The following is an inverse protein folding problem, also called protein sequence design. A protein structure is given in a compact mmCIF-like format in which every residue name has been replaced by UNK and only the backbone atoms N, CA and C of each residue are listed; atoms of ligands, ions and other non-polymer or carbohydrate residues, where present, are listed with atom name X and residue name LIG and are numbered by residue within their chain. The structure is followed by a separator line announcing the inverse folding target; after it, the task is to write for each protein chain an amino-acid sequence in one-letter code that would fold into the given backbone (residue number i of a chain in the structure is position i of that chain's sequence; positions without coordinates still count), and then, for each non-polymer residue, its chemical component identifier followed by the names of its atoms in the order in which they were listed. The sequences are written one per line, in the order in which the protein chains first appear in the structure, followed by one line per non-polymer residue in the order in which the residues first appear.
data_IF_937982414022
#
_entry.id   IF_937982414022
#
_cell.length_a   1.000
_cell.length_b   1.000
_cell.length_c   1.000
_cell.angle_alpha   90.00
_cell.angle_beta   90.00
_cell.angle_gamma   90.00
#
_symmetry.space_group_name_H-M   'P 1'
#
loop_
_entity.id
_entity.type
_entity.pdbx_description
1 polymer ?
#
# COMPACT_ATOMS: atom_id res chain seq x y z
N UNK A 1 24.80 -6.74 -0.09
CA UNK A 1 25.47 -5.79 1.10
C UNK A 1 25.20 -4.37 1.09
N UNK A 2 25.25 -3.51 0.39
CA UNK A 2 24.45 -1.88 0.02
C UNK A 2 23.08 -2.37 0.66
N UNK A 3 22.02 -2.96 -0.55
CA UNK A 3 20.54 -2.87 -0.22
C UNK A 3 20.44 -3.53 1.09
N UNK A 4 20.92 -4.48 2.39
CA UNK A 4 20.86 -4.76 3.44
C UNK A 4 21.39 -3.22 4.49
N UNK A 5 22.31 -2.70 4.19
CA UNK A 5 23.00 -2.10 4.93
C UNK A 5 21.66 -1.01 4.89
N UNK A 6 20.86 -0.90 3.82
CA UNK A 6 20.00 0.46 2.93
C UNK A 6 18.96 -0.27 4.49
N UNK A 7 18.15 -1.10 3.87
CA UNK A 7 17.55 -1.86 5.14
C UNK A 7 17.43 -1.41 6.39
N UNK A 8 19.15 -1.60 6.46
CA UNK A 8 18.81 -1.63 8.01
C UNK A 8 19.02 -0.03 8.75
N UNK A 9 19.33 1.12 7.69
CA UNK A 9 19.22 2.12 7.93
C UNK A 9 17.81 2.69 7.91
N UNK A 10 16.76 2.58 7.16
CA UNK A 10 15.87 2.68 7.43
C UNK A 10 14.78 2.18 8.17
N UNK A 11 15.30 1.33 8.55
CA UNK A 11 15.11 0.98 10.43
C UNK A 11 15.31 1.83 11.40
N UNK A 12 16.77 2.36 11.57
CA UNK A 12 17.09 3.09 12.31
C UNK A 12 16.52 4.48 11.88
N UNK A 13 16.57 4.95 10.92
CA UNK A 13 15.39 6.19 10.32
C UNK A 13 14.26 5.99 11.36
N UNK A 14 13.93 5.22 10.79
CA UNK A 14 12.17 4.55 11.38
C UNK A 14 12.39 4.84 13.36
N UNK A 15 13.23 4.13 14.02
CA UNK A 15 13.21 3.41 15.13
C UNK A 15 13.95 5.36 16.18
N UNK A 16 14.40 6.20 15.21
CA UNK A 16 14.86 7.45 15.73
C UNK A 16 13.82 8.57 15.38
N UNK A 17 13.13 8.71 14.42
CA UNK A 17 11.88 9.60 14.42
C UNK A 17 10.44 9.11 14.72
N UNK A 18 10.28 8.05 15.77
CA UNK A 18 9.00 7.30 16.04
C UNK A 18 8.52 8.10 17.45
N UNK A 19 8.22 8.89 17.07
CA UNK A 19 7.12 9.50 18.33
C UNK A 19 5.87 8.86 18.59
N UNK A 20 5.72 7.84 18.49
CA UNK A 20 4.21 6.97 18.26
C UNK A 20 3.40 7.04 19.21
N UNK A 21 2.79 7.19 19.30
CA UNK A 21 1.76 6.85 20.63
C UNK A 21 1.09 5.54 20.48
N UNK A 22 0.60 5.13 19.08
CA UNK A 22 0.01 4.20 18.56
C UNK A 22 0.46 2.65 18.02
N UNK A 23 0.85 1.89 19.23
CA UNK A 23 1.31 0.44 19.43
C UNK A 23 1.33 -0.01 18.48
N UNK A 24 -0.21 -0.41 18.11
CA UNK A 24 -0.54 -1.26 16.59
C UNK A 24 -0.01 -0.80 14.95
N UNK A 25 0.08 0.45 15.12
CA UNK A 25 1.25 0.93 13.79
C UNK A 25 2.73 0.38 13.94
N UNK A 26 3.08 0.34 15.39
CA UNK A 26 4.11 -0.09 15.01
C UNK A 26 4.24 -1.79 15.02
N UNK A 27 3.28 -2.39 15.44
CA UNK A 27 3.96 -3.43 15.00
C UNK A 27 3.43 -3.97 13.31
N UNK A 28 2.81 -3.29 12.99
CA UNK A 28 2.26 -3.57 11.17
C UNK A 28 3.34 -2.77 10.49
N UNK A 29 4.47 -1.54 10.96
CA UNK A 29 5.45 -1.27 10.62
C UNK A 29 6.70 -2.54 10.45
N UNK A 30 6.79 -3.10 11.64
CA UNK A 30 7.68 -4.55 12.25
C UNK A 30 7.47 -5.46 11.34
N UNK A 31 5.80 -5.78 10.65
CA UNK A 31 5.80 -6.67 10.09
C UNK A 31 6.26 -6.26 8.96
N UNK A 32 6.24 -5.22 8.12
CA UNK A 32 6.52 -4.47 7.00
C UNK A 32 8.37 -4.87 6.84
N UNK A 33 8.72 -4.70 8.17
CA UNK A 33 10.16 -4.65 8.10
C UNK A 33 10.67 -5.86 7.96
N UNK A 34 10.09 -7.37 8.61
CA UNK A 34 9.88 -8.11 8.22
C UNK A 34 9.85 -8.62 6.66
N UNK A 35 8.50 -8.36 6.15
CA UNK A 35 8.76 -8.83 4.87
C UNK A 35 9.51 -8.03 4.24
N UNK A 36 10.48 -6.92 4.51
CA UNK A 36 11.12 -6.76 3.53
C UNK A 36 12.70 -7.24 3.65
N UNK A 37 12.92 -8.17 4.99
CA UNK A 37 14.16 -8.64 5.08
C UNK A 37 13.69 -10.01 4.60
N UNK A 38 12.65 -10.65 4.50
CA UNK A 38 12.25 -12.51 3.99
C UNK A 38 12.11 -11.91 2.37
N UNK A 39 11.70 -10.43 2.04
CA UNK A 39 11.90 -10.79 0.18
C UNK A 39 13.21 -10.15 0.33
N UNK A 40 14.02 -9.76 0.89
CA UNK A 40 15.34 -9.11 0.15
C UNK A 40 16.17 -10.19 0.67
N UNK A 41 15.99 -11.29 1.40
CA UNK A 41 17.16 -12.95 1.33
C UNK A 41 16.28 -13.96 0.60
N UNK A 42 15.43 -14.28 0.63
CA UNK A 42 14.47 -15.21 0.07
C UNK A 42 14.06 -14.76 -1.31
N UNK A 43 13.62 -13.82 -1.23
CA UNK A 43 12.44 -12.98 -2.57
C UNK A 43 11.37 -14.03 -2.69
N UNK A 44 10.66 -14.30 -1.56
CA UNK A 44 9.78 -14.82 -0.83
C UNK A 44 8.91 -13.89 0.03
N UNK A 45 7.54 -13.44 0.10
CA UNK A 45 6.73 -12.95 0.95
C UNK A 45 5.94 -13.98 1.68
N UNK A 46 5.99 -14.33 2.48
CA UNK A 46 5.30 -15.19 3.48
C UNK A 46 3.75 -15.13 3.50
N UNK A 47 3.17 -15.29 2.13
CA UNK A 47 1.76 -15.08 1.96
C UNK A 47 0.72 -15.24 2.96
N UNK A 48 0.82 -16.36 3.84
CA UNK A 48 0.09 -16.46 5.18
C UNK A 48 0.38 -15.29 5.78
N UNK A 49 2.24 -15.07 6.57
CA UNK A 49 1.74 -13.94 7.37
C UNK A 49 1.40 -12.36 6.81
N UNK A 50 1.15 -11.77 5.31
CA UNK A 50 1.07 -11.01 4.69
C UNK A 50 -0.45 -11.43 4.49
N UNK A 51 -1.64 -11.81 4.78
CA UNK A 51 -2.83 -12.19 4.94
C UNK A 51 -3.35 -12.05 6.51
N UNK A 52 -2.48 -12.58 6.93
CA UNK A 52 -2.80 -12.34 8.83
C UNK A 52 -2.99 -10.94 9.07
N UNK A 53 -1.64 -10.08 8.07
CA UNK A 53 -1.34 -8.92 8.62
C UNK A 53 -2.73 -7.87 8.32
N UNK A 54 -3.09 -8.47 6.58
CA UNK A 54 -4.04 -7.76 6.02
C UNK A 54 -5.66 -7.18 7.12
N UNK A 55 -5.71 -9.01 7.24
CA UNK A 55 -6.99 -9.17 7.94
C UNK A 55 -6.80 -8.41 9.17
N UNK A 56 -6.07 -8.96 10.04
CA UNK A 56 -5.30 -7.99 11.13
C UNK A 56 -6.02 -6.82 11.03
N UNK A 57 -5.30 -5.91 10.02
CA UNK A 57 -5.67 -4.49 9.97
C UNK A 57 -7.20 -4.11 9.86
N UNK A 58 -7.83 -4.99 8.86
CA UNK A 58 -9.37 -4.52 8.10
C UNK A 58 -9.81 -4.67 9.49
N UNK A 59 -9.57 -5.56 10.98
CA UNK A 59 -10.50 -6.14 12.04
C UNK A 59 -9.88 -4.90 13.08
N UNK A 60 -8.81 -4.36 13.23
CA UNK A 60 -8.27 -3.18 13.93
C UNK A 60 -9.65 -2.08 13.79
N UNK A 61 -9.80 -1.98 12.59
CA UNK A 61 -10.69 -0.85 11.79
C UNK A 61 -12.11 -1.26 11.27
N UNK A 62 -12.62 -2.42 11.89
CA UNK A 62 -13.82 -2.86 11.47
C UNK A 62 -15.12 -2.29 11.44
N UNK A 63 -15.14 -2.02 12.51
CA UNK A 63 -16.59 -0.84 13.33
C UNK A 63 -16.37 0.69 11.92
N UNK A 64 -15.09 1.12 11.49
CA UNK A 64 -15.42 1.83 10.48
C UNK A 64 -15.32 2.06 9.06
N UNK A 65 -15.19 0.36 8.91
CA UNK A 65 -15.63 -0.10 7.37
C UNK A 65 -17.14 0.27 6.97
N UNK A 66 -18.10 0.48 7.42
CA UNK A 66 -19.44 0.92 6.88
C UNK A 66 -19.38 2.69 6.53
N UNK A 67 -17.84 3.44 6.90
CA UNK A 67 -17.86 4.72 6.86
C UNK A 67 -16.85 4.74 5.32
N UNK A 68 -16.95 4.23 4.72
CA UNK A 68 -16.03 4.23 3.67
C UNK A 68 -16.72 3.86 2.65
N UNK A 69 -18.10 4.79 2.30
CA UNK A 69 -19.47 4.49 1.80
C UNK A 69 -19.10 5.25 0.01
N UNK A 70 -18.25 5.73 0.14
CA UNK A 70 -17.86 6.52 -1.22
C UNK A 70 -16.61 5.46 -2.26
N UNK A 71 -15.87 5.16 -1.16
CA UNK A 71 -15.02 4.02 -1.67
C UNK A 71 -15.72 2.61 -2.05
N UNK A 72 -16.16 2.03 -0.79
CA UNK A 72 -16.48 1.16 -1.07
C UNK A 72 -17.59 0.11 -2.09
N UNK A 73 -19.05 1.17 -2.36
CA UNK A 73 -19.08 1.08 -3.98
C UNK A 73 -18.34 0.99 -5.01
N UNK A 74 -17.31 1.46 -5.12
CA UNK A 74 -15.93 1.56 -6.32
C UNK A 74 -15.63 0.09 -5.68
N UNK A 75 -14.92 -0.35 -4.58
CA UNK A 75 -14.27 -1.45 -4.40
C UNK A 75 -14.83 -2.57 -5.09
N UNK A 76 -16.27 -2.70 -4.77
CA UNK A 76 -17.32 -3.87 -5.07
C UNK A 76 -17.39 -3.97 -6.92
N UNK A 77 -17.65 -2.65 -7.52
CA UNK A 77 -17.36 -2.37 -8.73
C UNK A 77 -15.76 -3.24 -9.39
N UNK A 78 -14.79 -2.79 -8.57
CA UNK A 78 -13.88 -3.20 -9.05
C UNK A 78 -13.66 -4.61 -8.59
N UNK A 79 -13.78 -5.51 -7.85
CA UNK A 79 -13.69 -6.53 -7.80
C UNK A 79 -15.07 -7.68 -8.12
N UNK A 80 -15.59 -7.27 -8.59
CA UNK A 80 -17.32 -8.23 -9.82
C UNK A 80 -16.03 -8.21 -10.75
N UNK A 81 -15.87 -6.59 -11.40
CA UNK A 81 -14.85 -6.72 -12.54
C UNK A 81 -13.81 -7.13 -12.79
N UNK A 82 -13.26 -7.31 -12.15
CA UNK A 82 -12.19 -8.14 -12.03
C UNK A 82 -11.89 -9.97 -12.09
N UNK A 83 -13.13 -10.14 -11.42
CA UNK A 83 -13.64 -11.53 -11.19
C UNK A 83 -14.22 -11.90 -12.31
N UNK A 84 -14.66 -10.64 -13.14
CA UNK A 84 -15.10 -11.20 -14.78
C UNK A 84 -14.73 -11.04 -15.46
N UNK A 85 -13.15 -11.02 -15.43
CA UNK A 85 -12.18 -10.11 -16.40
C UNK A 85 -12.23 -9.19 -17.38
N UNK A 86 -12.58 -8.07 -16.49
CA UNK A 86 -13.21 -6.82 -17.01
C UNK A 86 -12.39 -5.95 -16.44
N UNK A 87 -11.28 -5.72 -16.80
CA UNK A 87 -9.83 -5.48 -16.96
C UNK A 87 -10.35 -3.58 -16.65
N UNK A 88 -10.84 -3.48 -17.76
CA UNK A 88 -10.74 -1.75 -17.68
C UNK A 88 -11.32 -0.99 -16.90
N UNK A 89 -13.03 -1.53 -16.98
CA UNK A 89 -14.27 -1.46 -15.79
C UNK A 89 -13.68 -1.37 -14.50
N UNK A 90 -13.03 -2.46 -14.26
CA UNK A 90 -12.17 -2.40 -12.86
C UNK A 90 -10.95 -1.11 -12.81
N UNK A 91 -10.17 -1.28 -13.53
CA UNK A 91 -9.27 0.04 -13.76
C UNK A 91 -9.77 1.52 -14.08
N UNK A 92 -10.62 1.52 -14.21
CA UNK A 92 -11.55 3.15 -14.37
C UNK A 92 -12.62 3.11 -12.64
N UNK A 93 -12.72 2.00 -12.35
CA UNK A 93 -13.40 1.74 -10.79
C UNK A 93 -12.24 2.09 -9.91
N UNK A 94 -10.86 2.16 -10.23
CA UNK A 94 -9.91 1.91 -9.36
C UNK A 94 -9.80 3.77 -9.15
N UNK A 95 -8.94 4.15 -10.48
CA UNK A 95 -8.94 5.70 -10.84
C UNK A 95 -9.79 6.26 -10.27
N UNK A 96 -11.49 5.93 -10.54
CA UNK A 96 -12.27 6.74 -9.84
C UNK A 96 -12.51 6.69 -8.28
N UNK A 97 -11.80 5.64 -7.89
CA UNK A 97 -11.66 5.41 -6.42
C UNK A 97 -10.65 6.23 -5.15
N UNK A 98 -9.82 6.57 -6.40
CA UNK A 98 -8.72 7.47 -5.61
C UNK A 98 -9.10 8.98 -5.42
N UNK A 99 -9.68 9.67 -5.97
CA UNK A 99 -9.76 11.14 -5.42
C UNK A 99 -11.41 11.07 -4.23
N UNK A 100 -12.04 10.24 -4.82
CA UNK A 100 -13.29 10.15 -3.41
C UNK A 100 -12.66 9.47 -2.59
N UNK A 101 -11.51 8.68 -2.62
CA UNK A 101 -10.78 8.30 -1.09
C UNK A 101 -10.12 9.33 -0.45
N UNK A 102 -9.87 10.27 -0.96
CA UNK A 102 -9.27 11.87 -0.66
C UNK A 102 -11.00 12.59 0.15
N UNK A 103 -12.13 12.46 -0.52
CA UNK A 103 -12.95 13.13 -0.17
C UNK A 103 -13.73 12.91 0.84
N UNK A 104 -13.73 10.83 1.07
CA UNK A 104 -14.29 10.21 2.08
C UNK A 104 -13.48 10.41 3.52
N UNK A 105 -12.40 10.26 3.18
CA UNK A 105 -11.39 10.45 4.30
C UNK A 105 -11.83 12.26 5.03
N UNK A 106 -11.49 12.84 4.07
CA UNK A 106 -12.26 14.25 4.79
C UNK A 106 -12.86 14.54 5.40
N UNK A 107 -14.06 13.68 5.18
CA UNK A 107 -15.49 14.21 5.16
C UNK A 107 -15.56 12.68 6.72
N UNK A 108 -15.58 11.86 6.13
CA UNK A 108 -14.79 10.77 7.67
C UNK A 108 -13.54 10.40 8.22
N UNK A 109 -12.87 11.11 9.01
CA UNK A 109 -11.53 11.08 9.27
C UNK A 109 -10.93 9.53 9.64
N UNK A 110 -11.73 9.19 10.91
CA UNK A 110 -11.54 7.65 11.38
C UNK A 110 -11.74 6.46 10.42
N UNK A 111 -12.30 6.40 9.19
CA UNK A 111 -12.59 5.56 8.13
C UNK A 111 -11.40 5.87 6.97
N UNK A 112 -10.44 6.59 7.70
CA UNK A 112 -9.32 6.64 6.13
C UNK A 112 -8.27 5.46 6.57
N UNK A 113 -8.14 4.91 7.61
CA UNK A 113 -7.17 3.54 7.38
C UNK A 113 -8.16 2.32 6.57
N UNK A 114 -9.62 2.09 6.58
CA UNK A 114 -9.80 1.42 5.95
C UNK A 114 -10.23 1.82 4.61
N UNK A 115 -10.36 3.21 4.05
CA UNK A 115 -10.42 3.50 2.86
C UNK A 115 -9.19 3.65 1.80
N UNK A 116 -7.94 3.72 2.94
CA UNK A 116 -6.99 4.02 2.13
C UNK A 116 -6.24 2.20 1.71
N UNK A 117 -6.78 1.01 2.78
CA UNK A 117 -6.47 -0.31 2.87
C UNK A 117 -7.27 -0.94 1.13
N UNK A 118 -8.36 -0.62 1.19
CA UNK A 118 -9.31 -0.68 0.09
C UNK A 118 -8.43 0.18 -1.23
N UNK A 119 -7.81 1.30 -1.05
CA UNK A 119 -6.98 1.16 -2.17
C UNK A 119 -5.77 0.48 -2.85
N UNK A 120 -5.21 0.41 -1.71
CA UNK A 120 -4.06 -0.45 -1.84
C UNK A 120 -4.00 -1.96 -2.05
N UNK A 121 -5.33 -2.39 -1.73
CA UNK A 121 -5.68 -3.79 -2.13
C UNK A 121 -6.30 -3.70 -3.66
N UNK A 122 -7.15 -2.46 -4.14
CA UNK A 122 -7.29 -1.92 -5.48
C UNK A 122 -6.25 -1.99 -6.31
N UNK A 123 -5.29 -1.27 -5.93
CA UNK A 123 -3.69 -0.93 -6.73
C UNK A 123 -3.57 -2.85 -6.41
N UNK A 124 -3.08 -3.10 -5.57
CA UNK A 124 -2.01 -4.40 -5.52
C UNK A 124 -2.46 -5.59 -6.55
N UNK A 125 -3.79 -5.81 -6.63
CA UNK A 125 -4.91 -6.28 -7.68
C UNK A 125 -4.63 -5.93 -9.23
N UNK A 126 -4.23 -4.55 -9.33
CA UNK A 126 -4.51 -4.00 -10.55
C UNK A 126 -3.21 -4.31 -10.96
N UNK A 127 -2.03 -4.21 -10.02
CA UNK A 127 -0.49 -4.82 -10.67
C UNK A 127 -0.20 -6.18 -10.42
N UNK A 128 -0.98 -7.24 -10.18
CA UNK A 128 -0.87 -8.26 -9.87
C UNK A 128 -1.62 -9.14 -10.92
N UNK A 129 -3.02 -8.79 -11.20
CA UNK A 129 -4.25 -9.32 -12.00
C UNK A 129 -4.34 -8.58 -13.68
N UNK A 130 -4.09 -7.41 -13.63
CA UNK A 130 -4.46 -6.45 -14.97
C UNK A 130 -2.94 -6.33 -15.36
N UNK A 131 -1.94 -6.13 -14.63
CA UNK A 131 -0.10 -5.48 -15.33
C UNK A 131 0.46 -6.56 -15.55
N UNK A 132 0.17 -7.57 -14.36
CA UNK A 132 1.02 -8.62 -13.90
C UNK A 132 2.15 -8.77 -14.04
N UNK A 133 2.69 -7.78 -12.89
CA UNK A 133 3.85 -6.93 -12.58
C UNK A 133 4.40 -8.01 -11.20
N UNK A 134 3.53 -8.60 -10.54
CA UNK A 134 3.81 -9.10 -8.76
C UNK A 134 3.27 -10.07 -8.77
N UNK A 135 3.99 -10.30 -7.46
CA UNK A 135 3.81 -11.95 -6.74
C UNK A 135 2.69 -11.63 -5.75
N UNK A 136 1.67 -12.87 -5.63
CA UNK A 136 0.86 -13.00 -5.01
C UNK A 136 0.92 -12.56 -3.28
N UNK A 137 2.17 -12.04 -2.75
CA UNK A 137 2.32 -11.77 -1.22
C UNK A 137 2.15 -10.24 -1.71
N UNK A 138 2.75 -9.28 -2.79
CA UNK A 138 2.63 -7.95 -2.74
C UNK A 138 1.37 -7.68 -2.43
N UNK A 139 0.21 -8.09 -3.49
CA UNK A 139 -1.03 -7.64 -3.11
C UNK A 139 -1.36 -7.02 -1.36
N UNK A 140 -0.87 -7.86 -0.60
CA UNK A 140 -1.74 -7.86 0.79
C UNK A 140 -0.15 -6.55 1.44
N UNK A 141 0.92 -6.33 1.01
CA UNK A 141 1.91 -5.66 1.24
C UNK A 141 1.83 -4.16 1.39
N UNK A 142 1.44 -3.89 -0.26
CA UNK A 142 0.74 -2.71 -0.95
C UNK A 142 -0.53 -2.31 0.15
N UNK A 143 -1.38 -3.25 0.73
CA UNK A 143 -2.51 -2.72 1.03
C UNK A 143 -1.97 -2.28 2.67
N UNK A 144 -1.05 -3.18 3.12
CA UNK A 144 -0.83 -2.82 4.40
C UNK A 144 0.23 -1.37 4.29
N UNK A 145 0.95 -1.00 3.40
CA UNK A 145 1.23 0.45 2.82
C UNK A 145 0.48 1.44 3.41
N UNK A 146 -1.09 1.30 2.20
CA UNK A 146 -1.92 2.17 2.65
C UNK A 146 -2.30 2.20 3.39
N UNK A 147 -2.50 1.37 4.35
CA UNK A 147 -3.06 1.33 5.70
C UNK A 147 -2.52 2.27 6.64
N UNK A 148 -1.12 1.94 6.77
CA UNK A 148 -0.22 2.61 6.82
C UNK A 148 0.14 4.12 7.46
N UNK A 149 0.50 4.30 5.66
CA UNK A 149 0.82 6.10 4.96
C UNK A 149 -0.09 6.44 4.65
N UNK A 150 -1.41 6.17 4.45
CA UNK A 150 -2.97 6.73 4.07
C UNK A 150 -2.39 7.09 2.24
N UNK A 151 -2.75 8.04 1.89
CA UNK A 151 -1.45 8.80 0.60
C UNK A 151 -0.83 8.84 0.27
N UNK A 152 0.50 8.66 1.45
CA UNK A 152 1.45 9.05 1.20
C UNK A 152 2.25 7.82 0.88
N UNK A 153 1.73 6.86 0.81
CA UNK A 153 2.24 5.03 0.84
C UNK A 153 2.31 5.34 -1.04
N UNK A 154 1.63 6.10 -2.27
CA UNK A 154 2.01 6.29 -3.31
C UNK A 154 3.63 6.57 -3.45
N UNK A 155 4.30 7.62 -2.57
CA UNK A 155 5.41 7.76 -2.64
C UNK A 155 6.36 6.53 -2.53
N UNK A 156 6.72 5.37 -1.70
CA UNK A 156 7.23 4.36 -1.56
C UNK A 156 6.74 3.39 -2.57
N UNK A 157 5.36 3.44 -3.30
CA UNK A 157 4.61 2.76 -4.21
C UNK A 157 5.43 2.98 -5.42
N UNK A 158 5.83 4.16 -5.82
CA UNK A 158 6.06 4.76 -7.11
C UNK A 158 7.59 5.04 -7.01
N UNK A 159 8.03 4.78 -6.16
CA UNK A 159 9.73 4.51 -6.12
C UNK A 159 10.27 3.00 -6.25
N UNK A 160 9.07 2.17 -5.92
CA UNK A 160 9.51 0.44 -5.85
C UNK A 160 10.35 -0.08 -7.24
N UNK A 161 10.14 0.55 -8.16
CA UNK A 161 10.64 0.18 -9.36
C UNK A 161 12.26 0.59 -9.57
N UNK A 162 11.98 2.25 -9.17
CA UNK A 162 13.29 2.80 -9.51
C UNK A 162 14.58 2.30 -8.29
N UNK A 163 14.14 1.95 -6.95
CA UNK A 163 14.80 1.31 -6.08
C UNK A 163 15.08 0.09 -6.32
N UNK A 164 13.96 -0.85 -6.80
CA UNK A 164 13.66 -2.24 -7.13
C UNK A 164 15.32 -2.56 -7.95
N UNK A 165 15.03 -1.82 -9.27
CA UNK A 165 15.83 -1.54 -10.55
C UNK A 165 17.32 -1.31 -10.25
N UNK A 166 17.60 -0.57 -9.51
CA UNK A 166 18.90 0.08 -9.25
C UNK A 166 19.44 -0.45 -8.34
N UNK A 167 18.93 -0.70 -7.39
CA UNK A 167 19.59 -1.46 -5.78
C UNK A 167 19.52 -2.88 -5.22
N UNK A 168 18.41 -3.09 -5.96
CA UNK A 168 17.57 -4.59 -5.09
C UNK A 168 17.92 -5.95 -7.29
N UNK A 169 18.12 -5.17 -7.93
CA UNK A 169 17.71 -6.08 -8.92
C UNK A 169 18.72 -7.70 -9.01
N UNK A 170 17.89 -8.45 -9.41
CA UNK A 170 18.46 -10.26 -9.55
C UNK A 170 18.65 -10.72 -10.60
N UNK A 171 19.22 -10.63 -11.64
CA UNK A 171 19.78 -11.35 -12.63
C UNK A 171 19.02 -12.39 -12.48
N UNK A 172 19.44 -13.06 -11.75
CA UNK A 172 19.13 -14.85 -11.51
C UNK A 172 17.50 -14.66 -11.40
N UNK A 173 16.83 -14.25 -10.83
CA UNK A 173 15.49 -14.12 -10.28
C UNK A 173 13.97 -13.20 -11.73
N UNK A 174 15.18 -12.63 -13.10
CA UNK A 174 14.31 -11.67 -13.60
C UNK A 174 14.03 -10.82 -13.03
N UNK A 175 13.95 -10.31 -11.72
CA UNK A 175 13.11 -9.29 -11.38
C UNK A 175 13.51 -8.36 -9.78
N UNK A 176 13.19 -7.92 -9.08
CA UNK A 176 13.85 -7.53 -7.68
C UNK A 176 12.27 -7.88 -6.58
N UNK A 177 13.24 -7.98 -5.45
CA UNK A 177 12.04 -8.19 -4.03
C UNK A 177 11.14 -6.63 -3.98
N UNK A 178 10.06 -6.70 -3.79
CA UNK A 178 9.03 -5.20 -3.63
C UNK A 178 9.54 -4.54 -2.04
N UNK A 179 9.18 -5.80 -1.63
CA UNK A 179 9.10 -5.58 0.19
C UNK A 179 10.50 -4.18 0.47
N UNK A 180 11.59 -4.74 0.44
CA UNK A 180 13.00 -3.97 0.24
C UNK A 180 12.68 -2.66 -0.29
N UNK A 181 12.03 -2.74 -1.61
CA UNK A 181 12.09 -1.74 -2.34
C UNK A 181 11.50 -0.52 -1.74
N UNK A 182 10.00 -0.69 -1.25
CA UNK A 182 9.25 -0.21 -0.65
C UNK A 182 9.46 0.59 0.49
N UNK A 183 10.31 -0.35 1.65
CA UNK A 183 10.38 -0.40 2.83
C UNK A 183 10.92 0.70 2.90
N UNK A 184 12.49 0.62 2.13
CA UNK A 184 13.40 1.90 2.22
C UNK A 184 13.06 3.41 2.23
N UNK A 185 12.55 3.65 0.77
CA UNK A 185 11.65 5.20 1.16
C UNK A 185 9.99 5.47 2.02
N UNK A 186 9.46 4.34 2.52
CA UNK A 186 9.07 4.27 3.14
C UNK A 186 8.81 4.47 4.79
N UNK A 187 9.91 4.10 5.04
CA UNK A 187 10.85 4.49 6.49
C UNK A 187 11.20 5.57 7.13
N UNK A 188 11.21 6.68 6.73
CA UNK A 188 11.67 7.93 6.57
C UNK A 188 10.81 8.60 6.55
N UNK A 189 9.57 7.92 5.41
CA UNK A 189 8.36 8.74 5.57
C UNK A 189 7.57 8.83 6.60
N UNK A 190 6.99 7.61 6.98
CA UNK A 190 6.38 7.03 7.76
C UNK A 190 6.97 8.27 9.82
N UNK A 191 8.12 7.92 9.68
CA UNK A 191 9.07 8.92 10.45
C UNK A 191 9.05 10.05 10.55
N UNK A 192 8.69 10.86 9.56
CA UNK A 192 8.27 12.04 9.34
C UNK A 192 7.13 12.63 9.31
N UNK A 193 5.95 11.69 9.11
CA UNK A 193 4.77 11.99 9.21
C UNK A 193 3.97 12.04 11.01
N UNK A 194 4.90 11.67 11.98
CA UNK A 194 4.50 12.04 13.53
C UNK A 194 4.56 12.97 13.70
N UNK A 195 5.68 13.87 12.89
CA UNK A 195 6.50 15.15 13.31
C UNK A 195 5.87 16.64 12.50
N UNK A 196 5.07 16.20 11.31
CA UNK A 196 4.64 17.14 10.36
C UNK A 196 2.96 17.75 10.98
N UNK A 197 2.84 18.86 10.33
CA UNK A 197 1.51 19.21 11.01
C UNK A 197 0.64 19.02 9.41
N UNK A 198 -0.35 17.78 9.67
CA UNK A 198 -1.11 17.27 8.94
C UNK A 198 -2.59 17.28 9.09
N UNK A 199 -3.91 17.44 8.48
CA UNK A 199 -4.89 17.43 8.78
C UNK A 199 -5.30 16.02 9.37
N UNK A 200 -5.85 15.93 10.14
CA UNK A 200 -6.18 14.61 10.58
C UNK A 200 -6.76 13.47 10.08
N UNK A 201 -7.55 13.60 8.84
CA UNK A 201 -7.69 12.70 7.57
C UNK A 201 -6.49 11.82 6.55
N UNK A 202 -5.69 12.56 7.20
CA UNK A 202 -4.40 12.08 6.48
C UNK A 202 -3.62 11.43 7.38
N UNK A 203 -3.61 11.77 8.97
CA UNK A 203 -2.73 11.04 9.76
C UNK A 203 -3.59 10.90 11.06
N UNK A 204 -5.08 10.32 10.97
CA UNK A 204 -5.69 9.20 11.70
C UNK A 204 -5.55 8.21 12.62
N UNK A 205 -4.99 7.87 11.92
CA UNK A 205 -4.19 6.32 12.39
C UNK A 205 -3.37 6.72 13.61
N UNK A 206 -2.60 7.60 13.56
CA UNK A 206 -1.26 7.77 14.33
C UNK A 206 -1.66 8.80 15.37
N UNK A 207 -2.41 9.38 15.76
CA UNK A 207 -3.56 10.11 16.51
C UNK A 207 -4.82 9.59 17.57
N UNK A 208 -4.90 8.37 16.98
CA UNK A 208 -5.89 7.60 17.45
C UNK A 208 -5.67 6.22 17.61
N UNK A 209 -6.20 5.29 19.26
CA UNK A 209 -5.55 3.95 19.12
C UNK A 209 -6.82 3.16 17.99
N UNK A 210 -6.62 2.29 17.58
CA UNK A 210 -7.87 1.46 16.31
C UNK A 210 -8.71 1.11 17.67
N UNK A 211 -10.00 1.14 17.32
CA UNK A 211 -11.23 0.60 17.92
C UNK A 211 -11.42 -1.07 18.87
N UNK A 212 -10.53 -1.65 17.81
CA UNK A 212 -11.04 -2.81 17.81
C UNK A 212 -9.55 -3.86 17.91
N UNK A 213 -8.51 -3.57 18.86
CA UNK A 213 -7.69 -4.64 19.14
C UNK A 213 -7.32 -6.00 19.40
N UNK A 214 -8.40 -5.96 20.32
CA UNK A 214 -8.53 -7.39 21.15
C UNK A 214 -8.96 -8.33 19.33
N UNK A 215 -9.95 -8.09 18.47
CA UNK A 215 -10.33 -8.81 17.26
C UNK A 215 -9.39 -8.44 16.34
N UNK A 216 -8.40 -7.80 16.12
CA UNK A 216 -7.30 -7.98 15.24
C UNK A 216 -6.31 -8.86 16.05
N UNK A 217 -6.21 -9.23 17.21
CA UNK A 217 -5.83 -10.25 17.83
C UNK A 217 -6.09 -11.41 17.45
N UNK A 218 -7.29 -11.75 18.03
CA UNK A 218 -8.15 -13.09 17.51
C UNK A 218 -7.99 -12.93 15.78
N UNK A 219 -8.31 -12.54 15.01
CA UNK A 219 -8.55 -12.38 13.41
C UNK A 219 -6.78 -13.06 13.12
N UNK A 220 -5.84 -12.26 13.38
CA UNK A 220 -4.34 -12.77 13.24
C UNK A 220 -3.99 -13.90 13.60
N UNK A 221 -4.26 -14.38 15.23
CA UNK A 221 -3.79 -15.56 15.46
C UNK A 221 -4.73 -16.56 14.78
N UNK A 222 -5.90 -16.50 14.55
CA UNK A 222 -6.46 -17.52 13.65
C UNK A 222 -6.69 -17.73 12.52
N UNK A 223 -6.03 -16.71 11.46
CA UNK A 223 -5.44 -16.94 10.15
C UNK A 223 -3.62 -17.28 10.03
N UNK A 224 -3.17 -16.76 11.14
CA UNK A 224 -2.02 -17.96 11.40
C UNK A 224 -1.59 -18.59 11.56
N UNK A 225 -2.39 -19.46 12.61
CA UNK A 225 -2.64 -20.75 13.38
C UNK A 225 -3.39 -21.59 12.74
N UNK A 226 -4.79 -21.65 11.73
CA UNK A 226 -5.54 -22.38 11.33
C UNK A 226 -4.98 -22.81 10.12
N UNK A 227 -3.85 -21.72 9.52
CA UNK A 227 -3.09 -22.29 7.99
C UNK A 227 -4.38 -22.22 7.41
N UNK A 228 -4.90 -21.29 7.40
CA UNK A 228 -6.07 -20.62 6.54
C UNK A 228 -5.64 -19.70 5.08
N UNK A 229 -4.74 -20.43 4.34
CA UNK A 229 -4.10 -20.28 3.00
C UNK A 229 -5.53 -20.27 2.14
N UNK A 230 -6.21 -18.90 1.74
CA UNK A 230 -6.59 -18.76 0.91
C UNK A 230 -6.37 -18.19 -0.58
N UNK A 231 -7.04 -18.72 -1.44
CA UNK A 231 -6.60 -17.90 -2.89
C UNK A 231 -7.10 -16.40 -3.19
N UNK A 232 -6.16 -15.63 -3.49
CA UNK A 232 -6.88 -14.22 -4.04
C UNK A 232 -7.97 -13.86 -4.34
N UNK A 233 -8.21 -14.89 -5.26
CA UNK A 233 -9.47 -15.01 -6.26
C UNK A 233 -10.90 -15.04 -5.04
N UNK A 234 -10.54 -16.22 -4.01
CA UNK A 234 -11.50 -16.59 -3.06
C UNK A 234 -11.29 -15.07 -2.04
N UNK A 235 -10.44 -14.40 -1.62
CA UNK A 235 -10.53 -13.39 -0.98
C UNK A 235 -10.91 -12.11 -1.43
N UNK A 236 -10.75 -11.76 -2.92
CA UNK A 236 -11.92 -11.00 -3.60
C UNK A 236 -13.32 -10.90 -3.58
N UNK A 237 -13.58 -12.42 -3.73
CA UNK A 237 -14.75 -13.10 -3.73
C UNK A 237 -15.70 -12.74 -2.33
N UNK A 238 -15.01 -13.36 -1.13
CA UNK A 238 -15.15 -12.97 0.24
C UNK A 238 -15.31 -11.19 0.80
N UNK A 239 -14.51 -10.45 -0.03
CA UNK A 239 -14.43 -8.98 0.85
C UNK A 239 -15.81 -8.39 -0.06
N UNK A 240 -15.70 -8.79 -1.32
CA UNK A 240 -16.96 -8.26 -2.61
C UNK A 240 -18.49 -8.48 -1.76
N UNK A 241 -18.71 -9.75 -1.59
CA UNK A 241 -19.57 -10.32 -1.17
C UNK A 241 -20.27 -9.90 0.64
N UNK A 242 -18.82 -9.75 1.13
CA UNK A 242 -19.45 -8.66 2.45
C UNK A 242 -19.60 -7.21 2.22
N UNK A 243 -19.00 -6.78 1.22
CA UNK A 243 -19.64 -5.32 0.84
C UNK A 243 -21.20 -5.56 0.36
N UNK A 244 -21.06 -6.12 -1.18
CA UNK A 244 -22.58 -6.25 -1.43
C UNK A 244 -23.66 -6.20 -0.09
N UNK A 245 -23.38 -7.56 0.42
CA UNK A 245 -24.63 -7.83 2.03
C UNK A 245 -24.46 -6.74 2.88
N UNK A 246 -23.79 -5.57 3.15
CA UNK A 246 -23.28 -4.72 4.07
C UNK A 246 -23.97 -3.45 3.54
N UNK A 247 -23.57 -3.52 1.95
CA UNK A 247 -24.43 -1.93 1.44
C UNK A 247 -26.01 -2.42 1.27
N UNK A 248 -26.14 -3.20 0.92
CA UNK A 248 -27.66 -4.03 0.40
C UNK A 248 -28.48 -4.21 1.57
N UNK A 249 -27.91 -4.85 3.12
CA UNK A 249 -28.30 -5.05 4.07
C UNK A 249 -28.63 -3.46 4.51
N UNK A 250 -28.37 -2.30 4.84
CA UNK A 250 -28.42 -1.04 5.24
C UNK A 250 -29.37 -0.47 4.63
N UNK A 251 -29.42 -0.48 3.15
CA UNK A 251 -30.27 0.23 2.26
C UNK A 251 -31.99 -0.53 2.80
N UNK A 252 -31.58 -2.29 2.76
CA UNK A 252 -33.06 -2.39 3.25
C UNK A 252 -33.53 -2.31 4.71
N UNK A 253 -32.49 -2.18 5.50
CA UNK A 253 -32.80 -1.97 7.25
C UNK A 253 -33.75 -0.29 6.80
N UNK A 254 -32.89 0.49 6.48
CA UNK A 254 -33.58 2.20 6.09
C UNK A 254 -34.90 1.89 5.68
N UNK A 255 -35.20 1.00 4.68
CA UNK A 255 -36.44 1.03 3.85
C UNK A 255 -37.36 0.10 4.41
N UNK A 256 -36.98 -0.79 4.82
CA UNK A 256 -38.04 -1.65 5.37
C UNK A 256 -37.81 -2.18 7.30
N UNK A 257 -37.03 -1.35 7.87
CA UNK A 257 -36.92 -1.74 8.85
C UNK A 257 -35.45 -3.54 9.47
N UNK A 258 -35.14 -3.24 10.52
CA UNK A 258 -34.30 -4.46 11.31
C UNK A 258 -34.17 -5.33 10.20
N UNK A 259 -35.31 -6.13 10.83
CA UNK A 259 -35.72 -7.70 10.20
C UNK A 259 -35.51 -7.81 8.55
N UNK A 260 -35.74 -6.64 7.78
CA UNK A 260 -35.66 -6.83 6.70
C UNK A 260 -33.98 -6.56 5.94
N UNK A 261 -33.43 -5.84 6.81
CA UNK A 261 -32.16 -5.16 6.52
C UNK A 261 -31.24 -6.87 7.22
N UNK A 262 -31.50 -7.34 8.20
CA UNK A 262 -30.40 -9.10 8.19
C UNK A 262 -30.68 -10.01 7.31
N UNK A 263 -32.24 -10.33 6.90
CA UNK A 263 -32.79 -11.30 5.73
C UNK A 263 -31.98 -10.56 4.96
N UNK A 264 -32.32 -9.21 3.92
CA UNK A 264 -31.42 -9.13 2.65
C UNK A 264 -29.71 -9.50 2.94
N UNK A 265 -29.22 -8.95 4.51
CA UNK A 265 -27.85 -9.15 4.73
C UNK A 265 -26.99 -10.34 4.25
N UNK A 266 -28.12 -11.55 4.92
CA UNK A 266 -27.92 -12.73 5.25
C UNK A 266 -27.73 -13.60 3.23
N UNK A 267 -29.19 -13.06 3.10
CA UNK A 267 -28.88 -13.84 1.78
C UNK A 267 -28.19 -13.01 0.63
N UNK A 268 -27.82 -12.11 0.57
CA UNK A 268 -27.08 -11.30 -0.58
C UNK A 268 -25.46 -12.02 -0.33
N UNK A 269 -25.22 -11.75 1.20
CA UNK A 269 -23.95 -12.38 1.33
C UNK A 269 -23.86 -13.86 0.99
N UNK A 270 -24.79 -14.84 1.60
CA UNK A 270 -24.12 -16.20 0.67
C UNK A 270 -24.74 -16.34 -0.56
N UNK A 271 -25.74 -15.68 -1.35
CA UNK A 271 -26.25 -15.77 -3.25
C UNK A 271 -24.62 -14.93 -3.31
N UNK A 272 -24.00 -13.93 -3.08
CA UNK A 272 -23.07 -13.14 -3.73
C UNK A 272 -21.84 -14.54 -3.68
N UNK A 273 -21.61 -14.80 -2.35
CA UNK A 273 -20.37 -15.67 -2.09
C UNK A 273 -20.60 -17.12 -2.70
N UNK A 274 -21.90 -18.03 -2.96
CA UNK A 274 -21.88 -19.23 -4.31
C UNK A 274 -21.83 -18.73 -6.03
N UNK A 275 -22.40 -17.60 -6.18
CA UNK A 275 -22.55 -16.57 -7.28
C UNK A 275 -20.89 -16.30 -7.59
N UNK A 276 -20.26 -15.29 -6.87
CA UNK A 276 -19.21 -15.23 -7.31
C UNK A 276 -18.07 -16.37 -6.94
N UNK A 277 -18.17 -17.47 -5.81
CA UNK A 277 -17.14 -18.68 -6.21
C UNK A 277 -16.90 -19.29 -7.25
N UNK A 278 -18.51 -19.59 -8.08
CA UNK A 278 -18.62 -20.58 -9.07
C UNK A 278 -18.48 -19.24 -10.33
N UNK A 279 -18.87 -18.67 -10.85
CA UNK A 279 -18.77 -17.86 -12.08
C UNK A 279 -17.65 -16.77 -12.00
N UNK A 280 -17.37 -16.49 -10.68
CA UNK A 280 -16.07 -15.49 -10.89
C UNK A 280 -14.73 -15.93 -10.90
N UNK A 281 -14.05 -15.52 -11.65
CA UNK A 281 -12.59 -16.35 -11.67
C UNK A 281 -11.77 -15.30 -12.11
N UNK A 282 -10.24 -15.15 -11.27
CA UNK A 282 -9.28 -14.43 -11.25
C UNK A 282 -9.04 -14.76 -12.77
N UNK A 283 -8.50 -14.21 -13.57
CA UNK A 283 -7.47 -13.95 -14.86
C UNK A 283 -6.49 -13.64 -15.27
N UNK A 284 -5.79 -14.05 -15.36
CA UNK A 284 -4.01 -13.51 -15.48
C UNK A 284 -3.77 -13.90 -16.97
N UNK A 285 -3.95 -13.25 -17.99
CA UNK A 285 -3.92 -13.22 -19.39
C UNK A 285 -2.96 -13.08 -20.48
N UNK A 286 -1.32 -12.42 -19.27
CA UNK A 286 -0.37 -12.14 -20.19
C UNK A 286 -0.44 -10.77 -21.20
N UNK A 287 -1.28 -10.56 -21.59
CA UNK A 287 -1.57 -9.62 -21.84
C UNK A 287 -2.92 -8.58 -21.61
N UNK A 288 -2.30 -7.66 -20.61
CA UNK A 288 -3.05 -6.40 -20.48
C UNK A 288 -4.05 -5.41 -21.42
N UNK A 289 -5.01 -5.43 -21.04
CA UNK A 289 -5.92 -3.88 -21.91
C UNK A 289 -5.74 -2.79 -21.29
N UNK A 290 -5.25 -2.48 -20.31
CA UNK A 290 -4.40 -1.42 -19.38
C UNK A 290 -2.74 -1.43 -19.58
N UNK A 291 -2.58 -0.16 -20.39
CA UNK A 291 -0.83 -0.16 -20.24
C UNK A 291 -0.40 0.38 -18.68
N UNK A 292 0.64 -0.46 -18.27
CA UNK A 292 1.34 -0.09 -17.26
C UNK A 292 1.73 0.73 -17.08
N UNK A 293 2.20 2.41 -18.14
CA UNK A 293 2.85 3.72 -18.29
C UNK A 293 1.43 3.98 -17.58
N UNK A 294 0.34 3.86 -17.82
CA UNK A 294 -0.74 4.62 -17.10
C UNK A 294 -1.04 5.20 -15.80
N UNK A 295 -0.74 3.47 -15.76
CA UNK A 295 -0.98 3.54 -13.44
C UNK A 295 0.30 3.39 -12.79
N UNK A 296 1.73 3.57 -13.55
CA UNK A 296 2.94 4.00 -13.10
C UNK A 296 3.11 5.48 -12.93
N UNK A 297 2.74 6.61 -13.82
CA UNK A 297 3.09 7.56 -14.34
C UNK A 297 1.82 8.26 -13.44
N UNK A 298 0.15 7.63 -13.19
CA UNK A 298 -0.89 8.48 -12.54
C UNK A 298 -0.14 8.68 -11.17
N UNK A 299 0.22 7.02 -10.38
CA UNK A 299 0.84 6.86 -9.27
C UNK A 299 2.57 7.86 -9.22
N UNK A 300 3.24 8.24 -9.88
CA UNK A 300 4.28 9.21 -9.70
C UNK A 300 3.58 10.29 -9.43
N UNK A 301 2.60 10.84 -10.70
CA UNK A 301 2.32 12.17 -9.97
C UNK A 301 1.80 12.65 -8.70
N UNK A 302 0.81 11.38 -8.31
CA UNK A 302 0.19 11.10 -6.75
C UNK A 302 1.56 11.83 -5.87
N UNK A 303 2.31 10.79 -6.12
CA UNK A 303 4.03 10.57 -5.24
C UNK A 303 4.54 12.01 -4.82
N UNK A 304 4.80 12.81 -6.44
CA UNK A 304 5.35 13.82 -6.23
C UNK A 304 4.66 14.85 -5.75
N UNK A 305 3.31 14.80 -5.68
CA UNK A 305 2.55 15.70 -5.06
C UNK A 305 2.41 15.76 -3.35
N UNK A 306 2.55 14.29 -2.58
CA UNK A 306 2.47 14.16 -1.92
C UNK A 306 3.64 14.55 -0.98
N UNK A 307 4.85 14.16 -1.47
CA UNK A 307 6.47 13.92 -1.66
C UNK A 307 6.46 16.03 -1.01
N UNK A 308 5.71 16.58 -1.70
CA UNK A 308 5.51 18.46 -1.84
C UNK A 308 4.90 18.45 -0.66
N UNK A 309 3.73 18.03 -0.48
CA UNK A 309 2.95 18.57 0.41
C UNK A 309 3.52 18.30 1.83
N UNK A 310 4.20 16.68 1.94
CA UNK A 310 4.85 16.46 3.40
C UNK A 310 5.83 17.31 3.62
N UNK A 311 6.79 17.45 2.62
CA UNK A 311 7.70 18.66 2.75
C UNK A 311 7.72 20.05 3.49
N UNK A 312 6.43 20.37 2.64
CA UNK A 312 5.80 21.80 3.15
C UNK A 312 5.28 21.54 4.67
N UNK A 313 4.38 20.62 5.00
CA UNK A 313 3.96 20.68 5.99
C UNK A 313 5.07 20.03 7.36
N UNK A 314 5.91 19.48 6.77
CA UNK A 314 7.13 19.12 7.75
C UNK A 314 8.65 20.25 8.04
N UNK A 315 8.19 20.89 7.01
CA UNK A 315 9.26 22.25 6.92
C UNK A 315 10.66 22.48 8.12
N UNK A 316 9.73 22.62 9.25
CA UNK A 316 10.25 22.85 10.85
C UNK A 316 10.71 21.65 11.24
N UNK A 317 10.75 20.47 10.94
CA UNK A 317 10.66 19.15 11.70
C UNK A 317 12.43 18.36 10.65
N UNK A 318 12.40 19.35 9.98
CA UNK A 318 14.06 18.79 8.78
C UNK A 318 14.71 19.73 9.53
N UNK A 319 16.40 19.07 9.87
CA UNK A 319 17.20 19.75 9.29
C UNK A 319 17.76 20.26 8.02
N UNK A 320 18.62 21.06 7.79
CA UNK A 320 19.19 21.82 6.72
C UNK A 320 20.09 20.37 6.23
N UNK A 321 20.78 19.41 7.13
CA UNK A 321 21.25 18.74 6.25
C UNK A 321 20.95 17.27 5.92
N UNK A 322 19.61 17.01 6.54
CA UNK A 322 18.61 16.54 6.16
C UNK A 322 18.42 16.68 4.67
N UNK A 323 17.71 17.92 4.23
CA UNK A 323 17.18 18.18 3.35
C UNK A 323 18.64 18.45 2.21
N UNK A 324 19.79 18.45 2.58
CA UNK A 324 20.91 18.55 1.92
C UNK A 324 21.31 17.67 1.38
N UNK A 325 21.38 16.36 2.38
CA UNK A 325 21.36 14.58 1.77
C UNK A 325 20.80 14.50 0.98
N UNK A 326 19.27 14.54 1.34
CA UNK A 326 18.30 14.50 0.30
C UNK A 326 18.44 15.07 -0.97
N UNK A 327 18.61 15.81 -1.21
CA UNK A 327 18.95 16.51 -2.78
C UNK A 327 19.95 15.68 -3.21
N UNK A 328 21.32 15.74 -2.71
CA UNK A 328 22.35 15.14 -2.96
C UNK A 328 22.19 13.72 -3.82
N UNK A 329 21.52 12.77 -3.08
CA UNK A 329 20.91 11.57 -2.95
C UNK A 329 19.96 11.48 -4.38
N UNK A 330 19.03 12.27 -4.33
CA UNK A 330 17.79 12.56 -5.65
C UNK A 330 18.37 12.82 -6.36
N UNK A 331 19.60 13.65 -6.81
CA UNK A 331 20.23 13.85 -7.80
C UNK A 331 21.15 12.92 -8.30
N UNK A 332 21.84 12.07 -7.37
CA UNK A 332 22.33 11.18 -7.85
C UNK A 332 21.61 9.75 -8.25
N UNK A 333 20.75 9.37 -7.27
CA UNK A 333 19.51 8.39 -7.92
C UNK A 333 18.82 8.69 -9.52
N UNK A 334 18.59 10.04 -9.51
CA UNK A 334 17.96 10.37 -10.35
C UNK A 334 18.89 10.40 -11.93
N UNK A 335 20.15 10.89 -12.01
CA UNK A 335 21.23 10.72 -12.86
C UNK A 335 21.45 9.57 -13.21
N UNK A 336 22.00 8.20 -11.83
CA UNK A 336 22.62 6.96 -12.56
C UNK A 336 21.30 6.36 -13.07
N UNK A 337 19.92 6.38 -12.54
CA UNK A 337 18.91 5.56 -13.10
C UNK A 337 18.64 6.08 -14.46
N UNK A 338 18.38 7.68 -14.61
CA UNK A 338 18.51 8.14 -16.24
C UNK A 338 19.50 7.17 -17.44
N UNK A 339 20.81 7.42 -16.71
CA UNK A 339 21.64 6.56 -17.34
C UNK A 339 21.63 5.52 -17.67
N UNK A 340 21.41 4.67 -16.67
CA UNK A 340 21.22 3.19 -16.94
C UNK A 340 20.40 3.14 -17.80
N UNK A 341 19.20 3.25 -18.19
CA UNK A 341 18.04 3.08 -18.90
C UNK A 341 18.34 3.37 -20.28
N UNK A 342 18.66 4.61 -20.27
CA UNK A 342 19.16 5.45 -21.29
C UNK A 342 20.42 3.90 -22.42
N UNK A 343 21.40 3.28 -21.28
CA UNK A 343 22.19 2.35 -21.91
C UNK A 343 21.56 1.19 -22.47
N UNK A 344 20.65 0.86 -21.66
CA UNK A 344 20.12 -0.42 -21.23
C UNK A 344 19.51 -1.00 -22.86
N UNK A 345 19.11 -0.48 -23.82
CA UNK A 345 18.61 -0.59 -25.08
C UNK A 345 17.27 -1.34 -24.91
N UNK A 346 17.01 -2.05 -23.98
CA UNK A 346 15.80 -3.64 -23.73
C UNK A 346 15.76 -3.72 -22.38
N UNK A 347 14.58 -2.46 -21.88
CA UNK A 347 13.85 -2.38 -20.52
C UNK A 347 12.50 -2.16 -20.97
N UNK A 348 11.33 -2.93 -20.35
CA UNK A 348 10.22 -2.72 -20.85
C UNK A 348 9.30 -1.13 -21.23
N UNK A 349 8.67 -0.66 -22.10
CA UNK A 349 8.25 0.38 -22.80
C UNK A 349 8.23 1.66 -21.54
N UNK A 350 7.58 1.66 -19.83
CA UNK A 350 6.83 2.15 -18.99
C UNK A 350 8.39 2.35 -18.33
N UNK A 351 9.51 1.96 -18.45
CA UNK A 351 10.76 2.30 -17.73
C UNK A 351 11.84 3.47 -18.66
N UNK A 352 11.00 4.37 -18.72
CA UNK A 352 11.07 5.59 -19.49
C UNK A 352 12.62 6.01 -18.89
N UNK A 353 14.15 6.79 -19.32
CA UNK A 353 14.76 7.89 -18.75
C UNK A 353 13.97 8.89 -17.70
N UNK A 354 12.82 9.45 -18.55
CA UNK A 354 11.76 9.98 -17.46
C UNK A 354 11.25 9.93 -16.56
N UNK A 355 10.92 8.63 -16.50
CA UNK A 355 10.01 8.24 -15.16
C UNK A 355 11.02 7.67 -14.12
N UNK A 356 12.93 7.39 -14.56
CA UNK A 356 13.75 7.35 -13.50
C UNK A 356 14.07 8.41 -12.78
N UNK A 357 13.97 9.59 -13.98
CA UNK A 357 14.55 11.18 -13.54
C UNK A 357 13.96 11.65 -12.66
N UNK A 358 12.30 11.46 -12.35
CA UNK A 358 11.49 11.80 -11.74
C UNK A 358 11.52 11.05 -10.31
N UNK A 359 11.43 9.74 -10.70
CA UNK A 359 11.18 8.80 -9.54
C UNK A 359 12.55 8.59 -8.72
N UNK A 360 13.36 9.11 -9.68
CA UNK A 360 14.90 8.62 -9.23
C UNK A 360 15.07 10.01 -8.15
N UNK A 361 14.60 11.06 -8.61
CA UNK A 361 14.94 12.07 -7.68
C UNK A 361 14.06 12.08 -6.21
N UNK A 362 12.18 11.88 -6.05
CA UNK A 362 11.51 11.45 -5.45
C UNK A 362 12.26 10.08 -4.36
N UNK A 363 12.36 9.02 -5.05
CA UNK A 363 13.16 8.02 -4.10
C UNK A 363 14.98 8.38 -3.34
N UNK A 364 15.41 8.70 -4.30
CA UNK A 364 16.67 9.60 -3.90
C UNK A 364 16.95 10.48 -2.18
N UNK A 365 15.79 10.98 -2.50
CA UNK A 365 15.52 12.53 -1.39
C UNK A 365 15.18 11.37 -0.41
N UNK A 366 14.21 10.20 -0.36
CA UNK A 366 14.02 10.08 0.63
C UNK A 366 14.76 8.90 1.31
N UNK A 367 15.63 8.36 0.28
CA UNK A 367 16.65 7.71 0.52
C UNK A 367 17.79 8.82 1.82
N UNK A 368 18.29 9.36 1.05
CA UNK A 368 19.24 10.54 1.57
C UNK A 368 18.78 10.76 3.18
N UNK A 369 17.57 11.03 3.21
CA UNK A 369 17.22 11.94 4.29
C UNK A 369 17.17 10.26 5.63
N UNK A 370 16.92 9.11 5.28
CA UNK A 370 17.11 7.74 5.75
C UNK A 370 18.63 7.57 6.24
N UNK A 371 19.62 7.49 5.43
CA UNK A 371 20.65 7.83 5.30
C UNK A 371 21.59 8.78 6.45
N UNK A 372 20.92 9.77 6.51
CA UNK A 372 20.79 10.41 7.23
C UNK A 372 21.12 10.81 8.57
N UNK A 373 19.79 10.32 8.91
CA UNK A 373 19.01 10.00 10.25
C UNK A 373 19.83 9.05 10.68
N UNK A 374 20.10 7.83 10.26
CA UNK A 374 20.76 6.62 10.46
C UNK A 374 22.03 7.29 10.93
N UNK A 375 23.08 7.92 10.12
CA UNK A 375 24.16 8.39 10.94
C UNK A 375 24.03 9.02 11.87
N UNK A 376 23.28 10.14 12.22
CA UNK A 376 23.26 10.57 13.15
C UNK A 376 23.41 9.87 14.25
N UNK A 377 22.36 9.03 14.42
CA UNK A 377 21.91 8.06 15.22
C UNK A 377 23.24 7.43 15.51
N UNK A 378 23.80 6.26 14.73
CA UNK A 378 25.25 5.85 15.26
C UNK A 378 26.20 6.62 15.67
N UNK A 379 25.98 8.09 15.41
CA UNK A 379 27.37 8.97 15.85
C UNK A 379 26.63 9.51 17.11
N UNK A 380 25.64 9.37 17.89
CA UNK A 380 25.38 9.64 18.85
C UNK A 380 25.72 8.18 20.45
N UNK A 381 25.68 7.17 19.64
CA UNK A 381 25.60 6.47 20.73
C UNK A 381 26.74 5.23 20.75
N UNK A 382 27.65 5.75 19.36
CA UNK A 382 29.38 4.96 19.59
C UNK A 382 29.82 5.97 19.12
#
# INVERSE_FOLDING_TARGET
MLGFLLIFASLISLLYGMEIQNESLLAVAGVLFIFALTDYVAMVIPVKLAQAGFFGVIALYFSYLGYAYLVFPLFIIFGTATLFNRERIAYWAFLASVPLAFVNSYLEPHASVPIWTLIGLMLGFTEHAIVEEMAEGDIYIISLYFALLGPFAFIPYAAQNVVGSLLYYRKEAGGWPVGPAMFVTAAPVFALITKAKLPEFLIYAYNHSPPNPNLATYVTFAIFFLSVIVSEAFILVLLVSFGLAAYTGMLAYFIWGEKAGETVTLVVLLGSLVILKVKGKLHIQNASSVSPEELFWGSSAIAVIMTAFLLFSAVKAFSIHEVISGIITGTLLATVGYWKVKKAEMWGWWFTPRYFLINGAVTGFWIGVALYKAYFFVSLYF
#
